data_IF_967177053114
#
_entry.id   IF_967177053114
#
_cell.length_a   1.000
_cell.length_b   1.000
_cell.length_c   1.000
_cell.angle_alpha   90.00
_cell.angle_beta   90.00
_cell.angle_gamma   90.00
#
_symmetry.space_group_name_H-M   'P 1'
#
loop_
_entity.id
_entity.type
_entity.pdbx_description
1 polymer ?
#
# COMPACT_ATOMS: atom_id res chain seq x y z
N UNK A 1 68.54 -6.15 -19.19
CA UNK A 1 67.52 -7.00 -19.84
C UNK A 1 66.88 -7.33 -18.30
N UNK A 2 65.53 -6.58 -18.17
CA UNK A 2 64.40 -7.05 -16.69
C UNK A 2 63.06 -6.96 -17.50
N UNK A 3 62.84 -8.31 -17.99
CA UNK A 3 60.94 -8.53 -18.21
C UNK A 3 60.47 -8.12 -17.01
N UNK A 4 59.27 -6.73 -16.72
CA UNK A 4 58.49 -6.32 -16.18
C UNK A 4 57.34 -6.72 -16.40
N UNK A 5 56.85 -7.79 -15.14
CA UNK A 5 55.79 -8.73 -15.52
C UNK A 5 54.71 -8.22 -14.78
N UNK A 6 53.87 -7.55 -15.79
CA UNK A 6 52.65 -6.74 -15.47
C UNK A 6 51.57 -7.48 -15.35
N UNK A 7 51.19 -8.21 -13.68
CA UNK A 7 50.07 -9.19 -13.65
C UNK A 7 49.00 -8.21 -13.44
N UNK A 8 47.82 -8.37 -14.44
CA UNK A 8 46.74 -8.08 -14.89
C UNK A 8 45.73 -8.50 -13.57
N UNK A 9 45.61 -7.31 -12.49
CA UNK A 9 44.52 -7.73 -11.34
C UNK A 9 43.27 -7.85 -12.26
N UNK A 10 42.48 -8.94 -12.08
CA UNK A 10 41.27 -9.01 -12.83
C UNK A 10 40.10 -9.05 -11.56
N UNK A 11 40.03 -7.61 -11.46
CA UNK A 11 39.07 -7.77 -10.82
C UNK A 11 37.65 -7.95 -10.72
N UNK A 12 37.11 -8.56 -9.99
CA UNK A 12 36.16 -9.45 -9.58
C UNK A 12 35.12 -8.49 -9.51
N UNK A 13 33.70 -7.79 -10.17
CA UNK A 13 32.99 -7.33 -9.68
C UNK A 13 32.49 -7.83 -8.57
N UNK A 14 31.72 -7.22 -7.46
CA UNK A 14 30.97 -8.11 -6.22
C UNK A 14 30.10 -8.16 -7.22
N UNK A 15 29.64 -9.67 -6.72
CA UNK A 15 28.94 -10.48 -7.00
C UNK A 15 27.02 -9.79 -6.33
N UNK A 16 26.45 -9.11 -7.16
CA UNK A 16 25.11 -8.66 -7.42
C UNK A 16 23.84 -9.33 -6.73
N UNK A 17 23.43 -9.04 -5.93
CA UNK A 17 22.32 -10.06 -4.88
C UNK A 17 21.58 -10.32 -6.46
N UNK A 18 21.37 -11.67 -5.77
CA UNK A 18 20.77 -12.74 -7.29
C UNK A 18 19.26 -11.68 -7.32
N UNK A 19 19.23 -11.69 -8.85
CA UNK A 19 18.08 -10.61 -9.46
C UNK A 19 16.66 -11.83 -9.31
N UNK A 20 15.65 -11.17 -9.12
CA UNK A 20 14.54 -12.31 -9.50
C UNK A 20 14.33 -12.50 -10.86
N UNK A 21 14.29 -13.61 -11.47
CA UNK A 21 14.01 -13.75 -12.84
C UNK A 21 12.86 -13.82 -13.73
N UNK A 22 12.31 -12.74 -13.19
CA UNK A 22 10.66 -12.76 -13.55
C UNK A 22 10.14 -11.56 -13.72
N UNK A 23 9.82 -11.07 -14.59
CA UNK A 23 9.43 -9.79 -14.95
C UNK A 23 8.12 -9.27 -14.13
N UNK A 24 8.53 -8.04 -14.02
CA UNK A 24 7.19 -7.29 -13.23
C UNK A 24 6.08 -6.34 -13.36
N UNK A 25 4.94 -6.99 -13.60
CA UNK A 25 3.80 -6.37 -14.12
C UNK A 25 4.11 -5.01 -13.95
N UNK A 26 3.53 -4.32 -14.00
CA UNK A 26 3.11 -2.64 -13.57
C UNK A 26 1.56 -2.79 -13.38
N UNK A 27 1.08 -3.24 -14.55
CA UNK A 27 -0.72 -3.35 -14.67
C UNK A 27 -1.13 -3.95 -13.61
N UNK A 28 -0.50 -5.17 -13.36
CA UNK A 28 -0.62 -6.41 -12.36
C UNK A 28 -0.38 -5.89 -10.97
N UNK A 29 1.19 -5.42 -10.59
CA UNK A 29 0.73 -4.58 -9.33
C UNK A 29 -0.07 -3.50 -9.15
N UNK A 30 -0.64 -2.80 -9.78
CA UNK A 30 -1.26 -1.54 -9.51
C UNK A 30 -3.01 -2.25 -9.29
N UNK A 31 -3.43 -2.89 -10.32
CA UNK A 31 -3.97 -4.26 -9.82
C UNK A 31 -4.31 -4.79 -8.77
N UNK A 32 -3.44 -5.32 -8.16
CA UNK A 32 -3.00 -6.05 -6.64
C UNK A 32 -3.35 -5.20 -5.94
N UNK A 33 -2.82 -4.38 -5.91
CA UNK A 33 -2.51 -2.89 -4.99
C UNK A 33 -4.07 -2.70 -4.66
N UNK A 34 -5.05 -2.31 -5.78
CA UNK A 34 -6.40 -1.93 -5.68
C UNK A 34 -7.14 -2.60 -5.22
N UNK A 35 -7.59 -4.08 -5.38
CA UNK A 35 -8.09 -5.01 -5.22
C UNK A 35 -8.08 -6.63 -4.10
N UNK A 36 -6.59 -6.03 -4.01
CA UNK A 36 -5.79 -7.29 -2.72
C UNK A 36 -4.83 -6.26 -1.87
N UNK A 37 -5.13 -4.88 -2.18
CA UNK A 37 -3.78 -4.32 -1.61
C UNK A 37 -3.99 -3.89 0.10
N UNK A 38 -5.03 -4.05 0.41
CA UNK A 38 -5.52 -3.64 2.10
C UNK A 38 -4.79 -4.72 2.69
N UNK A 39 -4.56 -6.40 1.89
CA UNK A 39 -4.00 -7.30 2.82
C UNK A 39 -2.24 -6.99 2.34
N UNK A 40 -1.95 -6.37 1.49
CA UNK A 40 -0.59 -6.07 1.42
C UNK A 40 0.06 -7.27 -0.34
N UNK A 41 -1.06 -7.82 -0.70
CA UNK A 41 -0.85 -8.90 -1.95
C UNK A 41 0.32 -7.86 -2.91
N UNK A 42 0.19 -6.75 -2.96
CA UNK A 42 1.36 -5.97 -4.37
C UNK A 42 2.30 -5.67 -3.59
N UNK A 43 2.33 -6.19 -2.42
CA UNK A 43 4.00 -5.45 -1.81
C UNK A 43 4.24 -7.07 -1.58
N UNK A 44 4.10 -8.07 -1.46
CA UNK A 44 4.35 -9.59 -1.03
C UNK A 44 4.99 -9.42 -3.32
N UNK A 45 4.22 -9.25 -3.69
CA UNK A 45 4.41 -9.58 -5.54
C UNK A 45 5.68 -8.83 -5.33
N UNK A 46 5.84 -7.74 -5.26
CA UNK A 46 6.60 -6.77 -5.35
C UNK A 46 8.23 -7.28 -4.69
N UNK A 47 8.32 -7.54 -3.57
CA UNK A 47 9.25 -7.77 -2.45
C UNK A 47 9.47 -8.72 -2.00
N UNK A 48 8.05 -10.02 -2.06
CA UNK A 48 8.37 -11.42 -1.72
C UNK A 48 7.75 -10.87 -0.14
N UNK A 49 7.59 -12.22 0.37
CA UNK A 49 7.03 -12.46 1.72
C UNK A 49 7.62 -11.87 2.87
N UNK A 50 8.66 -11.43 2.95
CA UNK A 50 9.67 -10.59 3.97
C UNK A 50 9.79 -9.68 4.13
N UNK A 51 8.78 -9.11 3.05
CA UNK A 51 8.57 -7.44 3.14
C UNK A 51 7.59 -7.25 4.30
N UNK A 52 8.34 -6.35 5.39
CA UNK A 52 7.65 -6.05 6.35
C UNK A 52 5.58 -5.40 6.66
N UNK A 53 6.34 -4.42 5.28
CA UNK A 53 5.10 -3.62 4.71
C UNK A 53 4.01 -4.45 4.58
N UNK A 54 3.84 -5.51 3.72
CA UNK A 54 3.14 -6.46 3.47
C UNK A 54 2.51 -6.82 4.73
N UNK A 55 3.25 -7.25 5.47
CA UNK A 55 2.88 -7.78 7.22
C UNK A 55 1.92 -6.83 7.68
N UNK A 56 2.70 -5.37 7.65
CA UNK A 56 1.97 -4.33 8.31
C UNK A 56 0.39 -4.11 7.64
N UNK A 57 0.07 -4.42 6.51
CA UNK A 57 -1.34 -4.50 5.98
C UNK A 57 -2.04 -5.46 6.68
N UNK A 58 -1.33 -6.53 7.05
CA UNK A 58 -2.51 -7.47 7.15
C UNK A 58 -2.97 -7.37 8.78
N UNK A 59 -1.84 -7.30 9.37
CA UNK A 59 -2.51 -6.57 10.90
C UNK A 59 -3.09 -5.46 10.89
N UNK A 60 -3.02 -4.55 10.20
CA UNK A 60 -4.09 -3.38 10.06
C UNK A 60 -5.01 -3.68 10.05
N UNK A 61 -4.94 -4.66 8.58
CA UNK A 61 -6.88 -4.91 8.30
C UNK A 61 -7.25 -5.73 9.50
N UNK A 62 -6.58 -6.64 10.10
CA UNK A 62 -6.83 -8.05 11.03
C UNK A 62 -7.57 -6.86 12.44
N UNK A 63 -6.57 -5.88 12.89
CA UNK A 63 -7.01 -4.63 13.94
C UNK A 63 -8.10 -4.01 13.51
N UNK A 64 -8.21 -3.34 12.25
CA UNK A 64 -9.51 -2.67 11.91
C UNK A 64 -10.61 -3.47 11.69
N UNK A 65 -10.51 -4.92 11.26
CA UNK A 65 -12.14 -5.73 11.27
C UNK A 65 -12.28 -5.69 12.88
N UNK A 66 -11.40 -5.78 13.44
CA UNK A 66 -11.50 -6.17 15.29
C UNK A 66 -12.29 -4.81 15.70
N UNK A 67 -11.72 -3.49 15.90
CA UNK A 67 -12.72 -1.99 15.51
C UNK A 67 -13.64 -2.10 15.36
N UNK A 68 -13.67 -2.36 14.10
CA UNK A 68 -14.98 -2.23 12.73
C UNK A 68 -16.33 -2.61 13.73
N UNK A 69 -16.14 -4.16 14.38
CA UNK A 69 -17.06 -4.71 14.96
C UNK A 69 -17.31 -4.33 16.30
N UNK A 70 -16.00 -3.73 17.00
CA UNK A 70 -16.73 -3.08 18.59
C UNK A 70 -17.15 -2.33 17.78
N UNK A 71 -17.24 -1.03 17.16
CA UNK A 71 -17.73 0.35 17.75
C UNK A 71 -19.38 0.39 16.63
N UNK A 72 -19.22 -0.99 15.92
CA UNK A 72 -20.94 -1.88 15.73
C UNK A 72 -21.97 -2.05 16.97
N UNK A 73 -20.54 -2.93 17.74
CA UNK A 73 -21.43 -3.09 18.85
C UNK A 73 -21.97 -2.11 19.74
N UNK A 74 -20.95 -1.56 19.98
CA UNK A 74 -21.37 -0.27 21.18
C UNK A 74 -21.89 1.03 20.28
N UNK A 75 -22.42 0.97 19.12
CA UNK A 75 -22.90 2.22 18.98
C UNK A 75 -22.16 3.39 18.84
N UNK A 76 -20.68 3.01 17.88
CA UNK A 76 -19.75 4.11 17.98
C UNK A 76 -19.21 4.61 19.20
N UNK A 77 -19.31 4.75 20.42
CA UNK A 77 -18.54 5.17 21.32
C UNK A 77 -17.31 4.36 21.82
N UNK A 78 -17.52 3.28 21.40
CA UNK A 78 -15.77 3.06 22.03
C UNK A 78 -14.71 3.21 21.79
N UNK A 79 -13.89 3.54 22.78
CA UNK A 79 -12.35 4.82 22.22
C UNK A 79 -11.77 3.89 21.43
N UNK A 80 -11.63 2.29 22.33
CA UNK A 80 -11.11 0.98 22.05
C UNK A 80 -11.05 0.61 20.48
N UNK A 81 -12.47 0.60 20.12
CA UNK A 81 -12.69 0.64 18.86
C UNK A 81 -12.06 1.51 17.66
N UNK A 82 -12.29 2.65 17.90
CA UNK A 82 -11.68 3.90 16.85
C UNK A 82 -9.94 3.56 16.62
N UNK A 83 -9.65 3.28 18.29
CA UNK A 83 -8.02 2.89 18.34
C UNK A 83 -7.58 1.84 17.25
N UNK A 84 -9.06 0.56 17.29
CA UNK A 84 -8.17 -0.49 16.16
C UNK A 84 -8.90 -0.51 15.17
N UNK A 85 -9.82 0.46 15.14
CA UNK A 85 -10.23 0.73 13.20
C UNK A 85 -9.76 1.46 12.63
N UNK A 86 -8.80 2.22 13.44
CA UNK A 86 -7.74 3.44 12.65
C UNK A 86 -6.71 2.31 11.90
N UNK A 87 -5.46 1.44 12.18
CA UNK A 87 -4.85 1.03 11.51
C UNK A 87 -5.53 0.01 10.25
N UNK A 88 -6.67 -0.33 10.18
CA UNK A 88 -7.20 -0.61 9.25
C UNK A 88 -7.20 0.43 7.98
N UNK A 89 -8.22 1.27 8.46
CA UNK A 89 -8.60 2.35 8.03
C UNK A 89 -7.23 2.92 6.73
N UNK A 90 -6.23 2.86 7.46
CA UNK A 90 -4.88 3.59 7.48
C UNK A 90 -4.54 2.73 6.08
N UNK A 91 -4.77 1.14 6.11
CA UNK A 91 -4.16 -0.19 5.27
C UNK A 91 -5.33 0.36 4.06
N UNK A 92 -6.59 0.60 3.98
CA UNK A 92 -6.93 0.26 2.80
C UNK A 92 -6.92 2.00 2.23
N UNK A 93 -6.67 2.72 2.61
CA UNK A 93 -6.47 4.41 2.58
C UNK A 93 -4.75 3.91 1.47
N UNK A 94 -3.89 3.56 2.40
CA UNK A 94 -2.89 3.12 1.49
C UNK A 94 -2.68 1.92 0.31
N UNK A 95 -3.53 1.33 0.07
CA UNK A 95 -3.54 0.57 -1.08
C UNK A 95 -4.33 1.26 -1.83
N UNK A 96 -4.99 2.06 -1.80
CA UNK A 96 -5.41 2.62 -3.07
C UNK A 96 -4.68 3.67 -3.47
N UNK A 97 -3.78 3.94 -2.10
CA UNK A 97 -3.04 5.12 -2.78
C UNK A 97 -1.72 4.71 -3.40
N UNK A 98 -1.75 3.28 -2.97
CA UNK A 98 0.02 2.68 -3.84
C UNK A 98 -0.72 2.28 -5.64
N UNK A 99 -1.95 1.93 -5.53
CA UNK A 99 -2.28 1.29 -6.95
C UNK A 99 -2.04 3.07 -7.80
N UNK A 100 -2.62 3.91 -6.88
CA UNK A 100 -2.24 5.50 -8.23
C UNK A 100 -0.82 5.41 -8.28
N UNK A 101 -0.27 4.97 -7.14
CA UNK A 101 1.26 5.94 -7.35
C UNK A 101 1.56 4.75 -8.06
N UNK A 102 1.37 3.45 -8.14
CA UNK A 102 2.17 2.31 -9.09
C UNK A 102 1.81 2.71 -10.86
N UNK A 103 0.54 2.98 -11.19
CA UNK A 103 -0.58 3.23 -12.16
C UNK A 103 0.18 4.56 -12.70
N UNK A 104 0.72 5.67 -12.62
CA UNK A 104 0.94 6.45 -12.61
C UNK A 104 2.58 6.83 -13.07
N UNK A 105 3.05 6.23 -12.28
CA UNK A 105 4.67 6.02 -12.73
C UNK A 105 5.20 5.46 -14.36
N UNK A 106 5.86 6.00 -14.73
CA UNK A 106 6.41 6.00 -16.06
C UNK A 106 7.17 4.89 -15.95
N UNK A 107 6.85 3.83 -17.18
CA UNK A 107 7.21 2.78 -17.28
C UNK A 107 8.58 2.23 -17.30
N UNK A 108 9.18 3.78 -18.27
CA UNK A 108 10.84 3.54 -18.12
C UNK A 108 11.03 3.46 -16.74
N UNK A 109 10.68 4.56 -15.93
CA UNK A 109 11.11 4.46 -14.44
C UNK A 109 10.74 3.30 -13.74
N UNK A 110 9.98 2.05 -13.61
CA UNK A 110 9.52 1.32 -13.11
C UNK A 110 9.83 0.35 -13.61
N UNK A 111 10.88 0.08 -15.37
CA UNK A 111 11.13 -0.82 -15.71
C UNK A 111 13.06 -1.19 -15.17
N UNK A 112 13.52 0.48 -14.98
CA UNK A 112 14.72 0.52 -14.53
C UNK A 112 14.89 0.17 -13.03
N UNK A 113 13.63 0.01 -12.57
CA UNK A 113 13.54 -0.50 -11.12
C UNK A 113 13.57 -1.73 -10.84
N UNK A 114 12.56 -2.37 -11.74
CA UNK A 114 11.87 -3.41 -11.21
C UNK A 114 12.56 -4.50 -12.43
N UNK A 115 12.97 -4.08 -13.82
CA UNK A 115 12.57 -5.45 -14.88
C UNK A 115 14.10 -4.93 -15.31
N UNK A 116 15.55 -4.09 -15.03
CA UNK A 116 16.23 -4.21 -15.87
C UNK A 116 17.35 -4.60 -16.07
N UNK A 117 16.87 -6.24 -15.42
CA UNK A 117 17.90 -7.31 -16.00
C UNK A 117 16.95 -8.49 -16.57
N UNK A 118 15.37 -8.49 -17.04
CA UNK A 118 14.93 -8.77 -17.70
C UNK A 118 14.94 -9.01 -19.46
N UNK A 119 15.70 -7.56 -19.75
CA UNK A 119 15.07 -7.76 -21.22
C UNK A 119 13.94 -7.00 -21.75
N UNK A 120 12.77 -7.45 -20.94
CA UNK A 120 11.64 -6.78 -20.99
C UNK A 120 11.04 -5.43 -20.76
N UNK A 121 9.99 -4.90 -21.61
CA UNK A 121 9.46 -3.58 -21.25
C UNK A 121 7.93 -3.41 -20.42
N UNK A 122 7.56 -2.77 -20.31
CA UNK A 122 6.61 -2.33 -19.23
C UNK A 122 5.44 -1.54 -20.71
N UNK A 123 4.64 -1.91 -20.93
CA UNK A 123 3.89 -1.30 -22.04
C UNK A 123 2.55 -0.85 -21.08
N UNK A 124 2.26 -0.10 -20.96
CA UNK A 124 0.97 0.74 -19.49
C UNK A 124 -0.08 0.76 -20.66
N UNK A 125 -1.50 -0.15 -20.94
CA UNK A 125 -2.38 -0.28 -21.86
C UNK A 125 -3.51 0.88 -20.99
N UNK A 126 -4.67 1.12 -21.62
CA UNK A 126 -5.59 1.48 -20.59
C UNK A 126 -6.37 1.20 -19.44
N UNK A 127 -6.00 -0.63 -19.65
CA UNK A 127 -6.01 -0.66 -18.18
C UNK A 127 -5.48 0.17 -16.63
N UNK A 128 -4.42 0.58 -17.02
CA UNK A 128 -3.57 0.90 -15.37
C UNK A 128 -4.42 2.08 -15.93
N UNK A 129 -4.80 2.81 -16.33
CA UNK A 129 -5.69 4.90 -16.47
C UNK A 129 -7.16 3.88 -15.52
N UNK A 130 -8.02 3.02 -15.79
CA UNK A 130 -9.23 2.51 -15.38
C UNK A 130 -8.49 2.32 -13.66
N UNK A 131 -7.80 1.19 -13.49
CA UNK A 131 -7.06 0.98 -12.10
C UNK A 131 -7.10 2.12 -11.09
N UNK A 132 -6.51 2.88 -11.82
CA UNK A 132 -6.00 4.84 -11.05
C UNK A 132 -7.14 5.76 -11.18
N UNK A 133 -8.21 5.36 -12.18
CA UNK A 133 -9.21 5.87 -11.89
C UNK A 133 -10.33 5.85 -10.71
N UNK A 134 -10.57 4.43 -10.71
CA UNK A 134 -11.23 3.76 -9.69
C UNK A 134 -10.46 3.31 -8.18
N UNK A 135 -9.40 3.40 -8.30
CA UNK A 135 -8.67 4.05 -7.17
C UNK A 135 -8.69 5.46 -6.86
N UNK A 136 -8.79 6.35 -7.16
CA UNK A 136 -9.32 7.53 -6.50
C UNK A 136 -10.33 7.63 -6.40
N UNK A 137 -11.50 6.80 -6.82
CA UNK A 137 -12.66 6.96 -7.03
C UNK A 137 -13.24 6.39 -5.26
N UNK A 138 -13.02 5.04 -5.25
CA UNK A 138 -13.12 4.63 -4.12
C UNK A 138 -12.07 5.11 -3.10
N UNK A 139 -10.88 4.97 -2.97
CA UNK A 139 -9.99 5.88 -1.97
C UNK A 139 -10.65 7.35 -1.50
N UNK A 140 -11.28 8.10 -2.14
CA UNK A 140 -12.00 9.35 -1.96
C UNK A 140 -13.30 9.01 -1.55
N UNK A 141 -13.98 8.09 -1.70
CA UNK A 141 -15.08 8.02 -1.26
C UNK A 141 -14.72 7.08 0.06
N UNK A 142 -14.22 6.52 0.81
CA UNK A 142 -13.62 5.52 1.88
C UNK A 142 -13.37 7.44 3.11
N UNK A 143 -12.12 7.94 2.23
CA UNK A 143 -12.17 9.05 2.89
C UNK A 143 -13.01 9.87 3.59
N UNK A 144 -13.80 10.24 2.79
CA UNK A 144 -14.96 10.87 2.63
C UNK A 144 -15.95 10.76 3.89
N UNK A 145 -16.37 9.19 3.74
CA UNK A 145 -16.80 8.91 4.60
C UNK A 145 -16.57 8.39 6.08
N UNK A 146 -14.86 8.25 5.37
CA UNK A 146 -14.70 8.19 6.94
C UNK A 146 -14.87 9.28 8.03
N UNK A 147 -14.06 10.32 7.37
CA UNK A 147 -13.95 11.73 7.94
C UNK A 147 -15.40 12.22 8.32
N UNK A 148 -16.73 11.69 7.85
CA UNK A 148 -18.10 12.42 7.98
C UNK A 148 -18.16 11.73 9.22
N UNK A 149 -18.07 10.27 9.18
CA UNK A 149 -18.76 9.31 10.45
C UNK A 149 -17.93 9.74 11.57
N UNK A 150 -16.54 10.47 11.63
CA UNK A 150 -16.05 10.76 13.14
C UNK A 150 -16.48 12.11 13.02
N UNK A 151 -16.54 13.05 12.36
CA UNK A 151 -17.47 14.53 12.28
C UNK A 151 -18.99 14.08 13.23
N UNK A 152 -19.58 13.28 12.82
CA UNK A 152 -20.58 13.37 13.30
C UNK A 152 -20.71 12.51 14.08
N UNK A 153 -19.96 11.51 14.74
CA UNK A 153 -19.78 10.82 15.95
C UNK A 153 -19.33 12.24 17.20
N UNK A 154 -18.29 12.93 16.58
CA UNK A 154 -17.85 13.95 17.71
C UNK A 154 -19.09 15.01 17.84
N UNK A 155 -19.63 15.22 17.36
CA UNK A 155 -20.41 16.37 17.34
C UNK A 155 -21.59 16.03 18.38
N UNK A 156 -22.54 14.68 18.12
CA UNK A 156 -23.12 13.80 18.95
C UNK A 156 -23.03 13.77 20.11
N UNK A 157 -21.61 13.19 20.23
CA UNK A 157 -20.68 13.45 21.61
C UNK A 157 -21.21 14.77 22.59
N UNK A 158 -20.81 15.68 22.08
CA UNK A 158 -20.79 17.04 22.35
C UNK A 158 -22.38 17.25 22.95
N UNK A 159 -22.96 17.29 22.00
CA UNK A 159 -24.73 17.61 22.13
C UNK A 159 -25.12 17.03 23.46
N UNK A 160 -24.63 15.43 23.55
CA UNK A 160 -25.26 14.72 24.70
C UNK A 160 -24.29 15.31 25.79
N UNK A 161 -23.19 15.53 25.77
CA UNK A 161 -22.49 16.24 26.81
C UNK A 161 -23.29 17.69 27.12
N UNK A 162 -23.43 18.24 26.23
CA UNK A 162 -24.20 19.82 26.84
C UNK A 162 -25.72 19.57 27.31
N UNK A 163 -26.28 18.73 26.90
CA UNK A 163 -27.55 17.65 27.37
C UNK A 163 -27.53 17.72 29.03
N UNK A 164 -26.14 17.23 29.28
CA UNK A 164 -26.14 16.19 30.70
C UNK A 164 -26.18 17.74 31.74
N UNK A 165 -25.72 18.71 30.89
CA UNK A 165 -25.25 20.13 31.84
C UNK A 165 -26.85 20.59 32.10
N UNK A 166 -27.42 20.81 30.97
CA UNK A 166 -28.39 21.71 31.24
C UNK A 166 -29.73 21.07 32.59
N UNK A 167 -29.48 19.75 32.83
CA UNK A 167 -30.35 19.24 33.70
C UNK A 167 -29.91 19.78 35.22
#
# INVERSE_FOLDING_TARGET
MTSSSIATQSGSKPAGKPVPPYFRSKTLTAALAFLFGYIGLHRFYLYGMRDKYGWAHIVGIVMGAFGFLLLAETERTSILGWVLAFPGAVSLLAAFLSAIVYGLRPDAKWDAQFNAHTGRSSNSGWTVIFVVIFSLLFGAFLLMTGLALTFQTYFESQVEAAKTLSQ
#
